data_IF_253379242333
#
_entry.id   IF_253379242333
#
_cell.length_a   1.000
_cell.length_b   1.000
_cell.length_c   1.000
_cell.angle_alpha   90.00
_cell.angle_beta   90.00
_cell.angle_gamma   90.00
#
_symmetry.space_group_name_H-M   'P 1'
#
loop_
_entity.id
_entity.type
_entity.pdbx_description
1 polymer ?
#
# COMPACT_ATOMS: atom_id res chain seq x y z
N UNK A 1 -24.02 -19.56 8.60
CA UNK A 1 -22.76 -19.69 8.19
C UNK A 1 -22.23 -18.80 7.04
N UNK A 2 -23.38 -18.76 6.18
CA UNK A 2 -23.57 -18.70 4.37
C UNK A 2 -23.13 -16.74 4.36
N UNK A 3 -23.88 -16.19 4.98
CA UNK A 3 -23.88 -14.55 4.94
C UNK A 3 -22.42 -14.00 5.02
N UNK A 4 -21.58 -14.73 5.66
CA UNK A 4 -20.08 -13.77 5.81
C UNK A 4 -19.36 -14.00 4.92
N UNK A 5 -19.48 -15.35 4.13
CA UNK A 5 -18.68 -15.82 2.92
C UNK A 5 -19.21 -14.81 1.84
N UNK A 6 -20.21 -14.86 1.68
CA UNK A 6 -20.53 -13.93 0.69
C UNK A 6 -20.18 -12.88 0.57
N UNK A 7 -20.39 -11.91 2.40
CA UNK A 7 -19.88 -10.53 2.12
C UNK A 7 -18.05 -10.28 2.19
N UNK A 8 -17.30 -11.96 2.56
CA UNK A 8 -15.86 -11.69 2.18
C UNK A 8 -15.78 -11.80 1.07
N UNK A 9 -16.56 -12.33 0.03
CA UNK A 9 -16.55 -12.50 -1.54
C UNK A 9 -16.42 -11.12 -1.95
N UNK A 10 -17.97 -10.64 -1.60
CA UNK A 10 -17.95 -9.41 -2.21
C UNK A 10 -17.08 -7.87 -2.32
N UNK A 11 -16.25 -8.19 -0.43
CA UNK A 11 -14.90 -7.02 -0.72
C UNK A 11 -13.76 -7.15 -0.90
N UNK A 12 -13.87 -8.79 -1.68
CA UNK A 12 -12.45 -9.22 -2.43
C UNK A 12 -12.60 -8.80 -3.68
N UNK A 13 -14.01 -8.54 -4.33
CA UNK A 13 -14.13 -8.58 -5.83
C UNK A 13 -14.13 -6.94 -5.64
N UNK A 14 -14.25 -6.16 -4.75
CA UNK A 14 -14.24 -4.85 -4.87
C UNK A 14 -12.84 -4.17 -4.58
N UNK A 15 -12.18 -5.20 -3.67
CA UNK A 15 -10.22 -4.83 -3.26
C UNK A 15 -10.10 -5.14 -4.83
N UNK A 16 -9.89 -6.18 -5.73
CA UNK A 16 -9.58 -6.51 -7.07
C UNK A 16 -10.07 -5.15 -8.02
N UNK A 17 -11.57 -5.08 -7.73
CA UNK A 17 -11.80 -3.72 -8.85
C UNK A 17 -11.10 -2.43 -8.37
N UNK A 18 -10.89 -2.06 -7.18
CA UNK A 18 -9.86 -0.95 -6.86
C UNK A 18 -8.74 -0.81 -7.06
N UNK A 19 -8.13 -2.25 -6.99
CA UNK A 19 -6.59 -2.12 -7.98
C UNK A 19 -6.40 -2.16 -9.35
N UNK A 20 -7.60 -2.91 -10.08
CA UNK A 20 -7.82 -3.21 -11.56
C UNK A 20 -7.99 -1.62 -12.29
N UNK A 21 -8.69 -0.90 -11.69
CA UNK A 21 -9.91 -0.04 -12.58
C UNK A 21 -8.37 0.88 -12.38
N UNK A 22 -7.91 1.69 -11.96
CA UNK A 22 -6.68 2.46 -12.36
C UNK A 22 -6.10 2.23 -13.38
N UNK A 23 -5.08 0.69 -13.15
CA UNK A 23 -4.46 0.25 -13.74
C UNK A 23 -5.00 0.32 -15.36
N UNK A 24 -6.37 0.17 -15.91
CA UNK A 24 -6.89 0.42 -16.75
C UNK A 24 -6.99 1.56 -17.41
N UNK A 25 -7.60 2.50 -16.62
CA UNK A 25 -7.92 3.92 -17.02
C UNK A 25 -7.14 4.62 -16.91
N UNK A 26 -5.68 4.51 -15.93
CA UNK A 26 -4.19 5.59 -16.18
C UNK A 26 -3.46 4.49 -16.88
N UNK A 27 -3.56 4.06 -18.10
CA UNK A 27 -2.64 3.05 -18.88
C UNK A 27 -1.88 4.67 -19.40
N UNK A 28 -0.32 4.37 -19.03
CA UNK A 28 0.76 5.33 -19.44
C UNK A 28 0.68 6.63 -17.79
N UNK A 29 -0.09 6.64 -17.13
CA UNK A 29 0.36 7.46 -16.03
C UNK A 29 1.86 7.20 -15.12
N UNK A 30 2.65 7.73 -15.44
CA UNK A 30 3.77 8.06 -14.36
C UNK A 30 3.30 7.50 -12.79
N UNK A 31 3.39 5.85 -12.28
CA UNK A 31 3.44 5.69 -11.19
C UNK A 31 4.52 6.47 -10.14
N UNK A 32 4.96 7.80 -10.63
CA UNK A 32 5.34 8.41 -9.33
C UNK A 32 5.29 8.77 -7.89
N UNK A 33 6.19 8.70 -7.38
CA UNK A 33 5.96 8.51 -5.97
C UNK A 33 5.62 10.13 -5.49
N UNK A 34 4.93 10.18 -4.40
CA UNK A 34 4.31 11.40 -3.60
C UNK A 34 5.47 12.28 -3.53
N UNK A 35 6.95 11.99 -4.00
CA UNK A 35 7.95 12.82 -4.34
C UNK A 35 8.21 13.69 -5.22
N UNK A 36 7.78 13.13 -6.52
CA UNK A 36 7.41 13.79 -7.54
C UNK A 36 5.89 14.32 -8.11
N UNK A 37 5.32 14.68 -7.46
CA UNK A 37 4.22 15.04 -7.26
C UNK A 37 4.62 16.31 -6.92
N UNK A 38 5.27 16.61 -5.62
CA UNK A 38 5.66 17.40 -4.85
C UNK A 38 6.49 18.39 -5.77
N UNK A 39 7.73 18.13 -6.58
CA UNK A 39 8.46 18.68 -7.37
C UNK A 39 7.82 19.33 -8.51
N UNK A 40 6.69 18.64 -9.15
CA UNK A 40 5.96 19.00 -10.35
C UNK A 40 5.40 20.38 -9.75
N UNK A 41 4.97 20.16 -8.70
CA UNK A 41 4.17 21.79 -8.43
C UNK A 41 4.50 22.97 -8.11
N UNK A 42 5.88 22.51 -7.47
CA UNK A 42 6.99 23.47 -6.84
C UNK A 42 7.58 24.36 -8.33
N UNK A 43 7.76 23.12 -9.43
CA UNK A 43 8.33 23.72 -10.55
C UNK A 43 7.46 24.79 -11.58
N UNK A 44 6.32 24.59 -10.99
CA UNK A 44 5.16 25.45 -11.94
C UNK A 44 4.88 26.75 -10.79
N UNK A 45 5.28 26.34 -9.44
CA UNK A 45 5.16 27.97 -9.10
C UNK A 45 5.62 28.68 -9.30
N UNK A 46 7.26 28.46 -9.29
CA UNK A 46 8.51 28.78 -8.91
C UNK A 46 9.28 29.20 -10.14
N UNK A 47 8.25 28.78 -11.46
CA UNK A 47 9.29 29.21 -12.81
C UNK A 47 10.06 28.99 -13.43
N UNK A 48 11.51 28.27 -11.90
CA UNK A 48 12.41 28.24 -12.31
C UNK A 48 12.65 26.40 -11.97
N UNK A 49 13.72 25.60 -12.19
CA UNK A 49 14.13 24.14 -12.24
C UNK A 49 14.05 23.91 -10.55
N UNK A 50 13.24 22.99 -10.06
CA UNK A 50 13.61 22.75 -8.38
C UNK A 50 14.69 22.11 -8.69
N UNK A 51 15.86 22.81 -7.89
CA UNK A 51 16.91 22.28 -6.99
C UNK A 51 16.69 21.49 -5.70
N UNK A 52 16.40 19.90 -5.69
CA UNK A 52 16.42 19.18 -4.63
C UNK A 52 17.53 19.69 -3.17
N UNK A 53 17.26 20.44 -2.02
CA UNK A 53 18.00 20.41 -0.96
C UNK A 53 18.41 19.25 -0.19
N UNK A 54 17.81 18.24 -0.69
CA UNK A 54 17.94 16.64 0.27
C UNK A 54 17.99 15.58 -1.00
N UNK A 55 19.24 14.98 -1.19
CA UNK A 55 19.11 14.29 -1.96
C UNK A 55 19.26 12.80 -1.19
N UNK A 56 18.79 11.80 -1.11
CA UNK A 56 18.87 10.37 -0.73
C UNK A 56 20.03 9.67 -0.58
N UNK A 57 19.90 9.00 0.41
CA UNK A 57 21.70 8.90 0.50
C UNK A 57 22.03 7.70 -0.47
N UNK A 58 20.84 6.89 -1.10
CA UNK A 58 21.10 5.98 -2.05
C UNK A 58 21.58 6.09 -3.56
N UNK A 59 20.59 7.92 -3.67
CA UNK A 59 21.13 7.97 -5.06
C UNK A 59 22.73 8.66 -5.06
N UNK A 60 22.73 9.19 -3.71
CA UNK A 60 24.74 9.82 -3.62
C UNK A 60 25.25 9.03 -3.76
N UNK A 61 25.00 7.42 -3.36
CA UNK A 61 25.97 6.19 -3.04
C UNK A 61 25.86 5.62 -4.53
N UNK A 62 24.82 5.38 -5.19
CA UNK A 62 24.56 4.65 -7.03
C UNK A 62 25.06 5.86 -7.93
N UNK A 63 25.04 7.25 -7.52
CA UNK A 63 25.47 8.35 -8.41
C UNK A 63 24.38 8.56 -9.71
N UNK A 64 23.06 8.75 -9.66
CA UNK A 64 22.19 8.85 -10.31
C UNK A 64 20.91 8.54 -9.34
N UNK A 65 19.92 9.17 -9.85
CA UNK A 65 18.34 8.72 -9.67
C UNK A 65 17.64 7.31 -9.29
N UNK A 66 16.91 6.96 -8.75
CA UNK A 66 16.51 5.57 -8.33
C UNK A 66 15.75 5.63 -9.52
N UNK A 67 15.65 4.23 -10.62
CA UNK A 67 14.68 4.36 -11.54
C UNK A 67 13.13 4.38 -10.58
N UNK A 68 12.64 4.73 -10.94
CA UNK A 68 11.16 4.89 -10.27
C UNK A 68 10.39 3.57 -9.91
N UNK A 69 10.69 2.68 -10.98
CA UNK A 69 10.11 1.25 -10.63
C UNK A 69 10.36 0.55 -10.10
N UNK A 70 12.18 0.52 -9.31
CA UNK A 70 12.75 0.28 -8.22
C UNK A 70 11.96 0.67 -7.46
N UNK A 71 11.80 1.70 -6.74
CA UNK A 71 11.57 2.92 -6.08
C UNK A 71 10.22 2.06 -5.45
N UNK A 72 8.95 2.39 -6.51
CA UNK A 72 7.68 1.55 -6.55
C UNK A 72 7.66 0.04 -6.09
N UNK A 73 8.79 -0.66 -6.25
CA UNK A 73 8.92 -1.86 -5.99
C UNK A 73 9.42 -2.13 -4.69
N UNK A 74 10.35 -1.39 -4.06
CA UNK A 74 10.59 -1.27 -2.64
C UNK A 74 9.81 -1.10 -1.80
N UNK A 75 8.95 -0.43 -2.00
CA UNK A 75 7.56 0.31 -1.95
C UNK A 75 6.24 -0.49 -1.56
N UNK A 76 6.13 -1.44 -2.79
CA UNK A 76 5.37 -2.56 -2.38
C UNK A 76 5.36 -3.42 -1.46
N UNK A 77 7.24 -4.12 -1.52
CA UNK A 77 7.84 -5.08 -0.49
C UNK A 77 7.16 -4.41 0.90
N UNK A 78 7.53 -3.35 1.05
CA UNK A 78 7.58 -2.47 2.36
C UNK A 78 5.96 -2.33 2.49
N UNK A 79 5.07 -2.21 2.24
CA UNK A 79 3.66 -2.75 2.25
C UNK A 79 3.16 -3.29 2.27
N UNK A 80 3.70 -5.07 1.80
CA UNK A 80 3.12 -6.49 1.95
C UNK A 80 3.97 -6.74 3.09
N UNK A 81 4.87 -6.61 3.74
CA UNK A 81 5.40 -6.87 4.93
C UNK A 81 4.62 -6.34 6.03
N UNK A 82 4.39 -4.79 5.84
CA UNK A 82 3.25 -4.47 6.90
C UNK A 82 1.87 -4.71 7.34
N UNK A 83 1.27 -4.64 5.84
CA UNK A 83 0.00 -5.46 5.26
C UNK A 83 0.17 -6.84 5.98
N UNK A 84 1.14 -8.39 5.87
CA UNK A 84 1.19 -9.21 6.35
C UNK A 84 1.59 -9.00 7.91
N UNK A 85 2.04 -8.34 8.52
CA UNK A 85 2.36 -8.40 9.73
C UNK A 85 0.39 -7.82 10.42
N UNK A 86 0.11 -6.91 10.02
CA UNK A 86 -1.50 -6.78 10.73
C UNK A 86 -2.22 -7.70 10.42
N UNK A 87 -2.28 -8.01 9.54
CA UNK A 87 -2.95 -9.12 9.06
C UNK A 87 -3.06 -10.57 10.21
N UNK A 88 -1.95 -10.71 10.32
CA UNK A 88 -1.30 -11.84 11.51
C UNK A 88 -2.36 -11.52 12.92
N UNK A 89 -1.70 -10.39 13.16
CA UNK A 89 -2.32 -9.75 14.27
C UNK A 89 -4.00 -9.71 14.74
N UNK A 90 -3.91 -8.75 13.36
CA UNK A 90 -5.80 -9.02 13.81
C UNK A 90 -6.31 -10.75 13.03
N UNK A 91 -5.91 -11.58 12.46
CA UNK A 91 -6.33 -13.24 12.41
C UNK A 91 -6.13 -13.32 14.13
N UNK A 92 -4.83 -13.49 14.43
CA UNK A 92 -4.58 -13.75 16.00
C UNK A 92 -5.69 -13.68 17.02
N UNK A 93 -6.32 -12.18 17.38
CA UNK A 93 -7.23 -11.52 17.81
C UNK A 93 -8.55 -12.01 17.52
N UNK A 94 -9.15 -12.15 16.44
CA UNK A 94 -10.31 -12.98 15.89
C UNK A 94 -10.38 -14.04 16.50
N UNK A 95 -9.08 -15.37 16.41
CA UNK A 95 -8.87 -16.39 17.02
C UNK A 95 -9.49 -16.63 18.83
N UNK A 96 -8.64 -15.74 19.18
CA UNK A 96 -8.65 -15.62 20.62
C UNK A 96 -10.12 -15.35 21.07
N UNK A 97 -10.79 -14.64 20.88
CA UNK A 97 -11.97 -13.92 20.50
C UNK A 97 -12.86 -15.58 20.48
N UNK A 98 -12.90 -16.25 19.37
CA UNK A 98 -13.56 -17.40 19.07
C UNK A 98 -13.82 -18.22 19.99
N UNK A 99 -12.35 -18.62 20.26
CA UNK A 99 -12.05 -19.45 21.78
C UNK A 99 -12.80 -18.98 22.75
N UNK A 100 -12.51 -17.65 23.34
CA UNK A 100 -13.00 -17.50 24.54
C UNK A 100 -14.81 -17.23 24.82
N UNK A 101 -15.63 -17.49 22.90
CA UNK A 101 -17.15 -17.60 23.01
C UNK A 101 -17.26 -18.90 23.40
N UNK A 102 -16.13 -19.55 22.47
CA UNK A 102 -16.25 -21.24 22.57
C UNK A 102 -16.06 -21.83 23.92
N UNK A 103 -15.34 -21.24 24.66
CA UNK A 103 -15.55 -21.65 26.17
C UNK A 103 -16.40 -21.60 27.22
N UNK A 104 -17.20 -19.73 26.59
CA UNK A 104 -17.85 -19.59 27.99
C UNK A 104 -19.56 -20.24 27.10
N UNK A 105 -19.78 -20.61 25.90
CA UNK A 105 -20.93 -21.46 25.61
C UNK A 105 -21.19 -22.96 25.93
N UNK A 106 -19.65 -23.71 26.97
CA UNK A 106 -19.13 -24.78 27.53
C UNK A 106 -20.29 -24.85 28.84
N UNK A 107 -19.82 -23.69 29.24
CA UNK A 107 -20.11 -23.92 30.67
C UNK A 107 -21.68 -23.35 31.50
N UNK A 108 -22.25 -22.29 29.89
CA UNK A 108 -24.03 -22.39 30.54
C UNK A 108 -24.63 -22.94 30.04
#
# INVERSE_FOLDING_TARGET
MTKTKKKVIILLLITILIVLVPLFILKGAEFGGSDDAGSQVISEITGEEYEPWFTPVMERWIGGEIPGETESLLFCVQTAIGVGIIAFFMGRFVERTKKEKLESNKIG
#
